data_IF_600624424318
#
_entry.id   IF_600624424318
#
_cell.length_a   1.000
_cell.length_b   1.000
_cell.length_c   1.000
_cell.angle_alpha   90.00
_cell.angle_beta   90.00
_cell.angle_gamma   90.00
#
_symmetry.space_group_name_H-M   'P 1'
#
loop_
_entity.id
_entity.type
_entity.pdbx_description
1 polymer ?
#
# COMPACT_ATOMS: atom_id res chain seq x y z
N UNK A 1 -4.28 -6.75 16.27
CA UNK A 1 -3.81 -5.02 15.99
C UNK A 1 -2.80 -4.32 15.78
N UNK A 2 -2.10 -3.88 14.75
CA UNK A 2 -0.92 -3.64 14.30
C UNK A 2 -0.33 -1.91 15.05
N UNK A 3 0.39 -2.47 16.17
CA UNK A 3 0.74 -1.13 16.72
C UNK A 3 1.78 -0.84 16.27
N UNK A 4 1.92 -0.24 15.24
CA UNK A 4 3.39 0.27 14.97
C UNK A 4 3.51 1.06 13.40
N UNK A 5 1.97 1.24 13.00
CA UNK A 5 1.66 2.52 11.96
C UNK A 5 0.61 3.42 12.79
N UNK A 6 1.09 4.63 12.84
CA UNK A 6 0.55 5.76 12.78
C UNK A 6 -0.56 5.75 11.48
N UNK A 7 -1.69 5.37 11.69
CA UNK A 7 -2.83 5.32 10.84
C UNK A 7 -2.59 6.11 9.44
N UNK A 8 -1.92 6.28 8.62
CA UNK A 8 -2.15 7.03 7.36
C UNK A 8 -3.69 6.86 6.81
N UNK A 9 -4.66 7.01 7.20
CA UNK A 9 -5.77 6.38 7.09
C UNK A 9 -6.70 7.33 6.11
N UNK A 10 -5.81 8.32 5.28
CA UNK A 10 -5.95 8.83 3.69
C UNK A 10 -6.49 7.78 2.95
N UNK A 11 -7.43 8.38 2.10
CA UNK A 11 -7.86 7.46 0.87
C UNK A 11 -6.19 7.76 0.24
N UNK A 12 -6.17 6.27 -1.13
CA UNK A 12 -5.18 6.32 -1.75
C UNK A 12 -5.40 7.10 -2.84
N UNK A 13 -4.18 7.88 -3.07
CA UNK A 13 -4.27 8.94 -4.31
C UNK A 13 -4.14 8.32 -5.77
N UNK A 14 -4.39 9.11 -6.88
CA UNK A 14 -4.05 8.71 -8.13
C UNK A 14 -2.40 8.15 -8.06
N UNK A 15 -1.89 8.52 -7.77
CA UNK A 15 -0.18 8.55 -7.58
C UNK A 15 -0.03 6.96 -7.12
N UNK A 16 -0.87 6.79 -5.87
CA UNK A 16 -0.27 5.64 -5.12
C UNK A 16 -0.98 4.30 -6.06
N UNK A 17 -2.14 4.70 -6.54
CA UNK A 17 -2.96 3.54 -7.77
C UNK A 17 -2.02 2.98 -8.74
N UNK A 18 -1.68 4.15 -9.52
CA UNK A 18 -0.63 3.94 -10.70
C UNK A 18 0.45 3.51 -10.07
N UNK A 19 1.29 3.87 -8.50
CA UNK A 19 2.33 2.85 -8.02
C UNK A 19 1.95 1.44 -8.31
N UNK A 20 0.44 0.88 -7.26
CA UNK A 20 0.23 -0.48 -6.86
C UNK A 20 -0.07 -1.37 -8.18
N UNK A 21 -0.71 -0.65 -9.34
CA UNK A 21 -0.54 -1.45 -10.86
C UNK A 21 0.29 -1.67 -11.35
N UNK A 22 1.78 -0.61 -11.35
CA UNK A 22 3.20 -1.11 -11.65
C UNK A 22 3.51 -2.40 -11.18
N UNK A 23 3.27 -1.87 -9.83
CA UNK A 23 4.22 -3.37 -8.81
C UNK A 23 3.83 -4.58 -8.88
N UNK A 24 2.17 -4.58 -9.18
CA UNK A 24 1.53 -6.05 -9.54
C UNK A 24 1.57 -5.99 -10.32
N UNK A 25 1.84 -5.78 -11.99
CA UNK A 25 2.32 -5.99 -13.03
C UNK A 25 3.66 -6.57 -12.74
N UNK A 26 4.65 -6.18 -11.80
CA UNK A 26 6.21 -6.92 -12.16
C UNK A 26 5.80 -8.24 -10.81
N UNK A 27 4.75 -8.15 -10.54
CA UNK A 27 4.73 -9.67 -9.63
C UNK A 27 4.96 -9.17 -8.11
N UNK A 28 4.77 -7.81 -7.32
CA UNK A 28 5.78 -7.85 -6.28
C UNK A 28 3.84 -8.25 -5.37
N UNK A 29 4.95 -8.39 -3.79
CA UNK A 29 3.57 -8.70 -3.19
C UNK A 29 2.91 -7.28 -2.34
N UNK A 30 1.40 -7.68 -1.79
CA UNK A 30 0.27 -6.11 -1.14
C UNK A 30 1.12 -5.93 -0.13
N UNK A 31 1.98 -7.04 0.69
CA UNK A 31 3.08 -6.88 1.78
C UNK A 31 3.90 -5.89 1.51
N UNK A 32 4.72 -5.87 0.62
CA UNK A 32 5.71 -4.85 -0.14
C UNK A 32 5.52 -3.81 -0.41
N UNK A 33 4.23 -3.78 -1.34
CA UNK A 33 3.86 -2.47 -2.02
C UNK A 33 3.02 -1.66 -0.42
N UNK A 34 2.22 -2.38 0.32
CA UNK A 34 1.72 -1.86 1.40
C UNK A 34 2.67 -1.41 2.66
N UNK A 35 3.91 -1.99 2.49
CA UNK A 35 5.16 -1.26 3.10
C UNK A 35 5.28 0.25 2.75
N UNK A 36 5.83 0.21 1.27
CA UNK A 36 6.11 1.26 0.86
C UNK A 36 5.05 2.43 0.73
N UNK A 37 3.60 2.27 1.14
CA UNK A 37 2.74 3.33 0.83
C UNK A 37 2.89 3.39 2.46
N UNK A 38 3.08 3.15 3.52
CA UNK A 38 2.74 2.88 4.79
C UNK A 38 1.41 2.66 5.02
N UNK A 39 0.83 1.99 4.13
CA UNK A 39 -0.69 1.18 4.52
C UNK A 39 -0.87 -0.54 4.91
N UNK A 40 -2.25 -0.16 5.34
CA UNK A 40 -2.03 -1.75 5.77
C UNK A 40 -2.75 -2.57 4.41
N UNK A 41 -2.05 -4.11 4.60
CA UNK A 41 -2.00 -4.60 3.25
C UNK A 41 -3.55 -5.15 2.92
N UNK A 42 -4.46 -4.89 3.76
CA UNK A 42 -5.66 -5.30 3.46
C UNK A 42 -6.55 -4.09 2.94
N UNK A 43 -5.63 -2.75 2.88
CA UNK A 43 -6.21 -1.92 2.23
C UNK A 43 -6.31 -1.31 0.87
N UNK A 44 -5.27 -2.33 0.20
CA UNK A 44 -4.69 -2.22 -0.84
C UNK A 44 -4.92 -3.40 -1.82
#
# INVERSE_FOLDING_TARGET
>A
MSKYIPGNQKHLSLEDRIYIENELNKGETFKNIARFLCKDPTTI
#
